data_IF_251137836366
#
_entry.id   IF_251137836366
#
_cell.length_a   1.000
_cell.length_b   1.000
_cell.length_c   1.000
_cell.angle_alpha   90.00
_cell.angle_beta   90.00
_cell.angle_gamma   90.00
#
_symmetry.space_group_name_H-M   'P 1'
#
loop_
_entity.id
_entity.type
_entity.pdbx_description
1 polymer ?
#
# COMPACT_ATOMS: atom_id res chain seq x y z
N UNK A 1 23.05 -59.81 4.17
CA UNK A 1 21.53 -60.11 3.08
C UNK A 1 21.07 -58.61 3.38
N UNK A 2 20.64 -57.70 2.19
CA UNK A 2 20.26 -56.72 2.56
C UNK A 2 20.42 -55.91 1.75
N UNK A 3 20.03 -56.26 0.51
CA UNK A 3 19.78 -54.88 -0.80
C UNK A 3 19.23 -53.62 -0.60
N UNK A 4 19.93 -52.59 -0.55
CA UNK A 4 19.34 -51.32 -0.94
C UNK A 4 19.33 -51.25 -2.36
N UNK A 5 18.08 -50.91 -2.86
CA UNK A 5 17.75 -50.59 -3.95
C UNK A 5 18.10 -49.10 -4.50
N UNK A 6 19.61 -48.95 -4.98
CA UNK A 6 19.16 -47.29 -5.68
C UNK A 6 18.07 -46.94 -6.54
N UNK A 7 17.45 -46.22 -5.95
CA UNK A 7 16.17 -45.35 -7.38
C UNK A 7 16.85 -44.44 -8.22
N UNK A 8 17.41 -45.63 -9.35
CA UNK A 8 17.84 -44.50 -10.60
C UNK A 8 16.67 -43.56 -10.87
N UNK A 9 16.65 -41.78 -10.58
CA UNK A 9 15.87 -40.96 -11.69
C UNK A 9 16.06 -41.38 -13.12
N UNK A 10 15.44 -41.54 -13.86
CA UNK A 10 15.95 -41.77 -15.34
C UNK A 10 15.35 -40.00 -15.76
N UNK A 11 16.18 -39.48 -16.19
CA UNK A 11 15.94 -38.07 -16.84
C UNK A 11 14.62 -38.30 -18.22
N UNK A 12 13.76 -38.39 -18.33
CA UNK A 12 12.57 -38.33 -18.91
C UNK A 12 13.44 -37.64 -20.02
N UNK A 13 13.23 -38.08 -21.28
CA UNK A 13 13.60 -37.60 -23.09
C UNK A 13 13.14 -36.11 -22.80
N UNK A 14 13.34 -35.28 -22.88
CA UNK A 14 13.11 -33.77 -23.85
C UNK A 14 11.93 -33.92 -24.79
N UNK A 15 10.38 -34.08 -24.60
CA UNK A 15 9.51 -33.54 -25.80
C UNK A 15 9.68 -32.46 -26.54
N UNK A 16 10.86 -32.79 -27.16
CA UNK A 16 10.92 -31.37 -28.52
C UNK A 16 9.18 -31.19 -29.07
N UNK A 17 8.67 -30.57 -28.44
CA UNK A 17 7.21 -29.77 -29.05
C UNK A 17 8.00 -28.82 -29.85
N UNK A 18 8.32 -29.65 -31.39
CA UNK A 18 8.53 -28.71 -32.18
C UNK A 18 6.93 -27.79 -32.54
N UNK A 19 6.97 -26.84 -32.38
CA UNK A 19 6.45 -25.83 -32.76
C UNK A 19 7.17 -25.22 -33.56
N UNK A 20 6.60 -25.38 -35.18
CA UNK A 20 7.42 -25.02 -36.25
C UNK A 20 6.95 -23.53 -36.21
N UNK A 21 8.42 -22.78 -36.26
CA UNK A 21 7.81 -21.34 -36.50
C UNK A 21 6.91 -21.34 -37.83
N UNK A 22 6.01 -20.93 -37.34
CA UNK A 22 4.66 -20.27 -38.65
C UNK A 22 5.52 -19.12 -39.04
N UNK A 23 5.37 -19.05 -40.15
CA UNK A 23 6.40 -17.76 -40.91
C UNK A 23 5.02 -17.18 -40.26
N UNK A 24 5.51 -15.71 -39.88
CA UNK A 24 4.47 -14.47 -39.74
C UNK A 24 3.95 -14.37 -40.31
N UNK A 25 2.55 -14.14 -40.24
CA UNK A 25 1.46 -13.97 -41.24
C UNK A 25 1.68 -12.40 -41.62
N UNK A 26 2.22 -12.25 -42.87
CA UNK A 26 2.43 -11.19 -43.70
C UNK A 26 0.66 -10.53 -43.86
N UNK A 27 0.54 -9.71 -43.10
CA UNK A 27 -0.74 -8.76 -42.89
C UNK A 27 -1.05 -8.43 -44.82
N UNK A 28 -1.94 -8.86 -45.42
CA UNK A 28 -2.24 -8.60 -46.71
C UNK A 28 -2.18 -7.04 -46.78
N UNK A 29 -1.27 -6.46 -47.94
CA UNK A 29 -1.72 -5.19 -48.08
C UNK A 29 -2.86 -4.82 -48.77
N UNK A 30 -3.42 -3.65 -48.11
CA UNK A 30 -4.20 -3.05 -48.32
C UNK A 30 -3.62 -1.55 -48.95
N UNK A 31 -3.45 -1.64 -50.20
CA UNK A 31 -3.26 -0.67 -51.22
C UNK A 31 -4.10 0.46 -51.06
N UNK A 32 -3.65 1.89 -50.94
CA UNK A 32 -3.92 3.14 -52.08
C UNK A 32 -5.46 2.57 -51.69
N UNK A 33 -6.35 4.05 -51.16
CA UNK A 33 -7.24 4.76 -50.88
C UNK A 33 -7.39 6.04 -50.17
N UNK A 34 -7.08 6.10 -50.08
CA UNK A 34 -7.42 7.41 -48.70
C UNK A 34 -6.30 8.75 -48.66
N UNK A 35 -5.71 9.74 -49.27
CA UNK A 35 -5.11 10.50 -49.66
C UNK A 35 -5.25 11.94 -49.63
N UNK A 36 -6.76 12.01 -50.14
CA UNK A 36 -7.33 13.02 -50.25
C UNK A 36 -8.29 14.03 -49.05
N UNK A 37 -8.14 13.96 -47.93
CA UNK A 37 -8.78 14.18 -46.93
C UNK A 37 -7.32 13.93 -45.38
N UNK A 38 -6.47 15.26 -45.15
CA UNK A 38 -5.41 14.87 -44.84
C UNK A 38 -5.13 14.62 -42.90
N UNK A 39 -6.52 13.06 -42.77
CA UNK A 39 -6.55 12.28 -41.61
C UNK A 39 -5.97 10.88 -41.70
N UNK A 40 -5.08 10.84 -41.96
CA UNK A 40 -4.19 9.66 -42.18
C UNK A 40 -4.44 8.55 -40.48
N UNK A 41 -5.62 7.96 -40.35
CA UNK A 41 -6.09 7.07 -39.43
C UNK A 41 -6.26 5.65 -40.22
N UNK A 42 -4.68 5.53 -40.49
CA UNK A 42 -4.42 3.88 -40.68
C UNK A 42 -4.71 3.54 -39.20
N UNK A 43 -5.51 2.12 -39.36
CA UNK A 43 -5.68 1.12 -38.05
C UNK A 43 -4.54 0.82 -37.34
N UNK A 44 -3.59 1.14 -37.61
CA UNK A 44 -2.25 0.75 -36.84
C UNK A 44 -2.22 1.19 -35.62
N UNK A 45 -2.23 0.63 -34.45
CA UNK A 45 -2.02 1.47 -33.28
C UNK A 45 -0.56 2.24 -33.30
N UNK A 46 -0.92 2.76 -32.16
CA UNK A 46 0.64 4.13 -31.86
C UNK A 46 1.51 2.79 -31.64
N UNK A 47 2.68 3.58 -31.78
CA UNK A 47 3.56 3.23 -31.34
C UNK A 47 3.99 2.78 -30.00
N UNK A 48 3.55 3.57 -28.87
CA UNK A 48 3.25 3.46 -27.76
C UNK A 48 2.28 2.18 -27.77
N UNK A 49 1.22 2.01 -27.96
CA UNK A 49 0.02 0.85 -28.41
C UNK A 49 0.76 -0.62 -28.29
N UNK A 50 1.90 -0.32 -29.68
CA UNK A 50 2.51 -2.01 -29.93
C UNK A 50 2.91 -1.87 -29.05
N UNK A 51 4.08 -0.55 -28.66
CA UNK A 51 4.48 -1.32 -27.29
C UNK A 51 4.67 -1.88 -25.88
N UNK A 52 3.48 -1.53 -25.16
CA UNK A 52 2.11 -1.51 -24.49
C UNK A 52 2.02 -3.43 -24.78
N UNK A 53 1.74 -3.34 -25.75
CA UNK A 53 0.84 -4.83 -26.31
C UNK A 53 1.68 -5.90 -26.32
N UNK A 54 3.01 -5.72 -26.47
CA UNK A 54 3.89 -6.36 -27.00
C UNK A 54 4.66 -6.95 -25.62
N UNK A 55 4.66 -5.68 -24.57
CA UNK A 55 5.43 -5.90 -23.37
C UNK A 55 4.22 -6.76 -22.59
N UNK A 56 2.92 -6.45 -22.62
CA UNK A 56 1.91 -7.33 -21.88
C UNK A 56 1.72 -8.75 -22.23
N UNK A 57 2.06 -8.72 -24.09
CA UNK A 57 2.01 -10.27 -24.03
C UNK A 57 3.50 -11.00 -24.19
N UNK A 58 4.67 -10.34 -23.92
CA UNK A 58 6.11 -10.62 -23.46
C UNK A 58 6.11 -11.40 -21.47
N UNK A 59 5.11 -10.49 -21.48
CA UNK A 59 5.16 -10.68 -19.48
C UNK A 59 4.40 -11.84 -19.65
N UNK A 60 3.19 -12.11 -20.68
CA UNK A 60 1.87 -13.85 -20.28
C UNK A 60 3.75 -14.83 -20.95
N UNK A 61 4.41 -14.72 -21.66
CA UNK A 61 4.81 -15.44 -22.35
C UNK A 61 6.29 -16.23 -21.45
N UNK A 62 6.89 -15.41 -20.57
CA UNK A 62 7.90 -15.23 -19.75
C UNK A 62 7.09 -14.63 -18.48
N UNK A 63 6.47 -15.09 -17.73
CA UNK A 63 6.26 -14.55 -16.33
C UNK A 63 7.05 -13.97 -15.78
N UNK A 64 7.39 -12.61 -15.13
CA UNK A 64 8.44 -12.57 -14.16
C UNK A 64 8.67 -13.76 -13.25
N UNK A 65 9.78 -13.59 -12.63
CA UNK A 65 9.94 -14.43 -11.44
C UNK A 65 9.14 -14.08 -10.25
N UNK A 66 8.13 -15.21 -9.29
CA UNK A 66 7.84 -14.38 -8.31
C UNK A 66 8.65 -13.72 -7.57
N UNK A 67 8.23 -12.53 -7.04
CA UNK A 67 8.58 -11.72 -5.96
C UNK A 67 8.70 -12.18 -4.50
N UNK A 68 9.79 -12.70 -3.96
CA UNK A 68 10.12 -12.80 -3.43
C UNK A 68 9.83 -11.51 -1.65
N UNK A 69 8.60 -11.77 -1.14
CA UNK A 69 8.80 -11.21 0.17
C UNK A 69 9.04 -11.71 1.24
N UNK A 70 9.64 -11.07 1.89
CA UNK A 70 10.09 -11.72 3.32
C UNK A 70 8.61 -11.31 4.55
N UNK A 71 8.10 -12.31 4.75
CA UNK A 71 6.92 -12.98 5.98
C UNK A 71 7.33 -11.73 6.94
N UNK A 72 8.57 -11.93 7.84
CA UNK A 72 8.54 -10.79 8.85
C UNK A 72 9.54 -9.86 8.75
N UNK A 73 9.35 -8.44 9.05
CA UNK A 73 10.27 -7.03 9.09
C UNK A 73 11.27 -6.50 10.19
N UNK A 74 12.42 -7.39 10.28
CA UNK A 74 12.92 -6.88 11.57
C UNK A 74 13.97 -5.37 11.16
N UNK A 75 14.02 -5.02 10.29
CA UNK A 75 13.93 -3.70 9.86
C UNK A 75 13.05 -3.00 10.00
N UNK A 76 13.29 -1.58 10.74
CA UNK A 76 12.16 -0.65 10.46
C UNK A 76 12.81 1.03 9.96
N UNK A 77 12.47 1.77 10.10
CA UNK A 77 12.54 3.32 9.36
C UNK A 77 12.82 3.65 10.49
N UNK A 78 14.17 4.06 10.25
CA UNK A 78 14.96 5.20 11.51
C UNK A 78 16.62 4.16 12.01
N UNK A 79 16.18 2.72 11.94
CA UNK A 79 17.30 2.13 12.49
C UNK A 79 18.50 2.55 11.84
N UNK A 80 19.96 1.98 12.50
CA UNK A 80 21.16 2.21 12.28
C UNK A 80 21.19 0.89 11.73
N UNK A 81 21.91 0.72 10.23
CA UNK A 81 22.55 -0.26 9.68
C UNK A 81 23.50 -0.15 8.70
N UNK A 82 24.43 -1.77 8.61
CA UNK A 82 25.72 -1.91 7.93
C UNK A 82 25.07 -2.56 6.79
N UNK A 83 25.67 -2.48 5.82
CA UNK A 83 25.79 -3.17 4.32
C UNK A 83 27.06 -4.53 4.85
N UNK A 84 26.46 -5.73 5.09
CA UNK A 84 26.96 -6.54 4.78
C UNK A 84 27.70 -7.93 4.15
N UNK A 85 25.96 -7.43 2.96
CA UNK A 85 27.23 -8.31 1.63
C UNK A 85 28.62 -7.71 0.86
N UNK A 86 29.40 -8.70 1.06
CA UNK A 86 30.52 -8.62 0.27
C UNK A 86 30.78 -8.61 -1.07
N UNK A 87 29.72 -8.61 -2.23
CA UNK A 87 29.82 -8.36 -3.36
C UNK A 87 29.11 -7.08 -3.88
N UNK A 88 28.63 -6.92 -2.10
CA UNK A 88 28.45 -4.93 -2.68
C UNK A 88 29.24 -4.07 -2.48
N UNK A 89 28.82 -2.87 -3.81
CA UNK A 89 29.72 -1.82 -3.71
C UNK A 89 30.04 -1.13 -2.44
N UNK A 90 28.86 -1.07 -1.53
CA UNK A 90 29.63 -0.18 -0.44
C UNK A 90 29.34 -1.26 0.84
N UNK A 91 30.20 -1.53 0.53
CA UNK A 91 30.57 -3.13 1.62
C UNK A 91 31.04 -2.12 3.07
N UNK A 92 30.41 -2.85 4.54
CA UNK A 92 30.72 -2.23 5.80
C UNK A 92 30.69 -0.42 6.01
N UNK A 93 29.94 0.11 4.83
CA UNK A 93 29.10 1.29 4.61
C UNK A 93 27.65 1.52 6.30
N UNK A 94 27.70 2.82 6.53
CA UNK A 94 26.81 2.29 7.77
C UNK A 94 25.60 3.84 7.80
N UNK A 95 24.64 3.34 7.87
CA UNK A 95 23.87 4.17 7.57
C UNK A 95 22.41 4.76 8.39
N UNK A 96 21.46 5.31 8.03
CA UNK A 96 20.35 4.96 9.18
C UNK A 96 19.22 4.96 7.59
N UNK A 97 18.30 4.11 8.07
CA UNK A 97 17.17 3.64 6.91
C UNK A 97 16.12 4.74 7.29
N UNK A 98 16.58 5.65 5.87
CA UNK A 98 15.07 6.78 5.57
C UNK A 98 14.13 5.90 4.83
N UNK A 99 13.58 4.64 4.23
CA UNK A 99 12.35 4.30 3.85
C UNK A 99 12.91 2.73 3.59
N UNK A 100 11.27 2.05 3.78
CA UNK A 100 11.42 0.78 3.71
C UNK A 100 10.37 0.28 2.89
N UNK A 101 10.79 -0.23 2.10
CA UNK A 101 9.96 -0.21 0.47
C UNK A 101 9.85 -2.04 0.49
N UNK A 102 8.38 -2.06 1.17
CA UNK A 102 8.02 -3.46 1.68
C UNK A 102 7.38 -4.47 0.09
N UNK A 103 6.94 -3.92 -0.78
CA UNK A 103 6.52 -4.79 -2.02
C UNK A 103 7.72 -5.16 -3.15
N UNK A 104 9.23 -4.52 -2.34
CA UNK A 104 10.10 -5.07 -3.34
C UNK A 104 11.13 -5.83 -2.45
N UNK A 105 10.72 -5.86 -1.14
CA UNK A 105 11.76 -6.41 0.10
C UNK A 105 13.31 -5.52 0.26
N UNK A 106 12.92 -4.41 -0.03
CA UNK A 106 13.94 -3.60 -0.09
C UNK A 106 13.89 -2.24 0.96
N UNK A 107 14.93 -1.66 1.58
CA UNK A 107 15.26 -0.35 2.18
C UNK A 107 16.00 0.59 1.31
N UNK A 108 16.07 1.53 2.06
CA UNK A 108 16.69 3.38 1.24
C UNK A 108 17.71 3.36 2.66
N UNK A 109 19.08 3.36 2.53
CA UNK A 109 19.69 3.46 3.59
C UNK A 109 20.46 5.21 2.38
N UNK A 110 20.65 5.79 4.26
CA UNK A 110 21.42 7.00 4.18
C UNK A 110 22.58 6.42 3.25
N UNK A 111 23.52 7.20 2.61
CA UNK A 111 24.64 7.30 2.43
C UNK A 111 25.39 6.16 1.31
N UNK A 112 23.80 5.07 1.08
CA UNK A 112 24.41 4.24 0.29
C UNK A 112 23.61 3.79 -1.30
N UNK A 113 24.31 3.10 -1.88
CA UNK A 113 23.63 2.92 -3.37
C UNK A 113 23.47 3.99 -4.28
N UNK A 114 24.28 5.28 -4.24
CA UNK A 114 23.63 6.23 -5.06
C UNK A 114 23.48 5.98 -6.82
N UNK A 115 22.60 6.28 -6.84
CA UNK A 115 22.53 6.18 -8.01
C UNK A 115 22.16 7.53 -9.09
N UNK A 116 22.41 7.94 -10.14
CA UNK A 116 22.32 9.34 -10.98
C UNK A 116 21.09 9.31 -11.63
N UNK A 117 20.07 9.97 -10.99
CA UNK A 117 18.34 10.17 -11.43
C UNK A 117 18.79 11.22 -12.74
N UNK A 118 18.09 11.24 -13.94
CA UNK A 118 17.78 12.46 -14.98
C UNK A 118 16.50 13.12 -14.31
N UNK A 119 16.31 13.92 -14.40
CA UNK A 119 14.92 15.05 -13.76
C UNK A 119 15.10 16.00 -14.40
N UNK A 120 13.44 16.66 -15.27
CA UNK A 120 13.57 17.96 -15.25
C UNK A 120 13.37 18.91 -14.31
N UNK A 121 14.07 19.77 -14.28
CA UNK A 121 14.12 21.08 -13.43
C UNK A 121 12.45 21.79 -13.85
N UNK A 122 11.31 21.61 -12.23
CA UNK A 122 10.47 21.95 -12.84
C UNK A 122 10.05 23.65 -13.19
N UNK A 123 11.01 24.41 -12.47
CA UNK A 123 10.97 25.86 -12.84
C UNK A 123 11.59 26.29 -14.18
N UNK A 124 12.92 25.69 -14.38
CA UNK A 124 13.49 25.90 -15.99
C UNK A 124 13.67 24.77 -17.01
N UNK A 125 12.24 24.23 -16.44
CA UNK A 125 12.68 22.97 -17.69
C UNK A 125 14.17 22.26 -18.37
N UNK A 126 14.72 22.56 -18.05
CA UNK A 126 15.74 21.91 -18.31
C UNK A 126 16.11 20.62 -17.92
N UNK A 127 17.16 19.72 -18.60
CA UNK A 127 17.54 18.44 -18.00
C UNK A 127 18.51 18.72 -16.72
N UNK A 128 18.78 18.04 -15.48
CA UNK A 128 19.30 17.97 -14.73
C UNK A 128 19.85 16.83 -13.92
N UNK A 129 20.77 16.49 -13.81
CA UNK A 129 21.31 15.09 -12.91
C UNK A 129 21.44 15.02 -11.60
N UNK A 130 20.80 14.34 -11.07
CA UNK A 130 20.36 14.45 -9.78
C UNK A 130 21.40 13.27 -9.18
N UNK A 131 21.97 12.81 -7.85
CA UNK A 131 22.32 11.94 -7.02
C UNK A 131 21.52 11.26 -6.58
N UNK A 132 21.01 10.12 -6.19
CA UNK A 132 20.10 9.93 -5.07
C UNK A 132 20.40 8.67 -4.20
N UNK A 133 20.34 8.46 -3.29
CA UNK A 133 20.33 6.91 -2.60
C UNK A 133 19.34 6.06 -3.30
N UNK A 134 19.75 4.88 -3.22
CA UNK A 134 19.17 3.56 -4.14
C UNK A 134 18.65 2.58 -3.05
N UNK A 135 17.34 2.15 -3.75
CA UNK A 135 17.28 0.94 -2.94
C UNK A 135 17.89 -0.71 -2.67
N UNK A 136 18.02 -1.15 -1.48
CA UNK A 136 19.05 -1.96 -1.39
C UNK A 136 18.01 -3.26 -0.72
N UNK A 137 18.17 -4.56 -1.31
CA UNK A 137 17.63 -5.96 -0.47
C UNK A 137 17.65 -5.38 1.00
N UNK A 138 16.68 -6.47 1.98
CA UNK A 138 16.90 -6.42 3.05
C UNK A 138 18.39 -7.78 3.46
N UNK A 139 18.54 -8.46 2.94
CA UNK A 139 19.45 -9.50 2.99
C UNK A 139 20.59 -8.96 2.94
N UNK A 140 21.19 -8.00 2.25
CA UNK A 140 22.80 -7.30 2.46
C UNK A 140 22.76 -6.41 3.29
N UNK A 141 21.77 -6.59 4.22
CA UNK A 141 22.37 -5.29 6.02
C UNK A 141 21.37 -5.98 6.86
N UNK A 142 22.58 -4.97 7.46
CA UNK A 142 21.84 -5.94 9.21
C UNK A 142 22.06 -4.57 9.73
N UNK A 143 21.19 -4.73 10.98
CA UNK A 143 21.39 -3.60 12.15
C UNK A 143 22.61 -4.14 12.86
N UNK A 144 22.61 -2.62 12.93
CA UNK A 144 24.19 -2.29 14.06
C UNK A 144 23.52 -2.10 15.51
N UNK A 145 24.29 -3.45 16.08
CA UNK A 145 24.14 -3.48 17.61
C UNK A 145 24.21 -1.85 18.32
N UNK A 146 23.41 -1.85 19.19
CA UNK A 146 23.72 -0.78 20.06
C UNK A 146 24.73 -0.68 21.16
N UNK A 147 25.01 -1.90 21.44
CA UNK A 147 26.13 -2.25 22.09
C UNK A 147 27.73 -2.08 21.68
N UNK A 148 27.56 -3.82 20.79
CA UNK A 148 28.83 -3.60 20.14
C UNK A 148 29.31 -3.03 19.23
N UNK A 149 28.06 -2.28 18.40
CA UNK A 149 28.30 -1.53 17.28
C UNK A 149 28.99 -2.36 15.84
N UNK A 150 28.77 -3.65 15.99
CA UNK A 150 28.73 -4.34 15.03
C UNK A 150 27.47 -4.94 14.47
N UNK A 151 27.31 -5.42 13.10
CA UNK A 151 26.28 -5.64 12.08
C UNK A 151 25.80 -7.17 12.94
N UNK A 152 24.20 -6.90 13.17
CA UNK A 152 23.56 -8.36 13.72
C UNK A 152 22.51 -8.83 13.28
N UNK A 153 22.19 -9.68 13.85
CA UNK A 153 20.59 -10.10 13.54
C UNK A 153 19.76 -9.80 14.22
N UNK A 154 18.63 -9.67 14.31
CA UNK A 154 17.63 -9.11 14.92
C UNK A 154 16.78 -10.24 15.35
N UNK A 155 16.09 -10.83 16.37
CA UNK A 155 15.13 -11.83 16.74
C UNK A 155 14.18 -11.14 17.58
N UNK A 156 12.82 -11.50 17.57
CA UNK A 156 11.74 -10.93 18.70
C UNK A 156 11.88 -11.96 19.24
N UNK A 157 11.87 -11.56 20.74
CA UNK A 157 11.31 -12.14 22.07
C UNK A 157 10.53 -11.59 22.64
N UNK A 158 9.86 -12.39 23.84
CA UNK A 158 8.30 -11.58 24.63
C UNK A 158 9.18 -11.52 25.85
N UNK A 159 8.90 -10.10 26.76
CA UNK A 159 9.30 -9.32 27.99
C UNK A 159 8.39 -10.34 29.11
N UNK A 160 8.82 -10.38 30.42
CA UNK A 160 8.25 -11.14 31.26
C UNK A 160 6.30 -10.27 31.56
N UNK A 161 6.45 -8.93 31.30
CA UNK A 161 5.50 -7.96 31.19
C UNK A 161 4.72 -8.02 29.71
N UNK A 162 4.83 -9.57 28.96
CA UNK A 162 4.19 -9.51 27.58
C UNK A 162 4.49 -8.67 26.71
N UNK A 163 5.48 -8.04 26.47
CA UNK A 163 5.64 -7.14 25.67
C UNK A 163 6.82 -7.10 24.66
N UNK A 164 6.20 -7.67 23.34
CA UNK A 164 7.29 -8.18 22.14
C UNK A 164 8.54 -6.81 21.97
N UNK A 165 9.49 -7.55 21.81
CA UNK A 165 10.48 -6.70 22.09
C UNK A 165 11.70 -7.22 20.56
N UNK A 166 12.70 -6.24 19.75
CA UNK A 166 13.62 -6.59 19.31
C UNK A 166 14.82 -6.71 19.88
N UNK A 167 15.34 -8.10 19.89
CA UNK A 167 16.65 -8.22 20.60
C UNK A 167 17.79 -8.62 19.45
N UNK A 168 18.96 -8.05 20.15
CA UNK A 168 20.44 -7.85 19.01
C UNK A 168 20.58 -9.42 19.73
N UNK A 169 21.19 -10.65 18.22
CA UNK A 169 21.11 -11.70 18.57
C UNK A 169 23.14 -11.95 19.26
N UNK A 170 24.00 -10.92 18.78
CA UNK A 170 24.87 -10.97 19.17
C UNK A 170 25.40 -10.46 20.93
N UNK A 171 24.87 -9.04 21.18
CA UNK A 171 24.80 -8.76 22.58
C UNK A 171 23.71 -9.42 23.46
N UNK A 172 22.42 -10.02 23.13
CA UNK A 172 21.33 -10.00 23.86
C UNK A 172 20.61 -8.68 24.09
N UNK A 173 20.88 -7.21 23.75
CA UNK A 173 20.82 -6.44 23.77
C UNK A 173 18.82 -6.32 23.31
N UNK A 174 18.47 -5.32 23.58
CA UNK A 174 17.06 -4.81 23.54
C UNK A 174 17.15 -3.42 22.37
N UNK A 175 16.90 -3.93 21.31
CA UNK A 175 17.04 -3.05 20.05
C UNK A 175 15.52 -1.90 19.89
N UNK A 176 15.11 -0.72 20.68
CA UNK A 176 13.85 0.06 20.37
C UNK A 176 13.48 0.18 19.30
N UNK A 177 11.68 0.42 19.07
CA UNK A 177 11.56 1.08 17.75
C UNK A 177 11.75 2.38 17.66
N UNK A 178 12.72 2.77 17.24
CA UNK A 178 13.06 3.86 16.34
C UNK A 178 11.78 5.16 16.45
N UNK A 179 12.17 6.22 17.01
CA UNK A 179 11.19 7.67 17.16
C UNK A 179 10.57 7.70 15.39
N UNK A 180 11.60 7.99 14.17
CA UNK A 180 11.49 8.19 13.06
C UNK A 180 10.10 7.12 12.37
N UNK A 181 9.64 5.85 13.16
CA UNK A 181 8.92 5.13 12.56
C UNK A 181 7.68 5.38 13.71
N UNK A 182 7.54 5.88 14.94
CA UNK A 182 6.48 6.26 15.58
C UNK A 182 5.88 7.63 14.68
N UNK A 183 6.42 8.59 14.35
CA UNK A 183 6.08 9.61 14.03
C UNK A 183 4.87 9.24 12.64
N UNK A 184 3.38 10.09 12.56
CA UNK A 184 3.01 10.01 11.58
C UNK A 184 3.89 10.83 9.89
N UNK A 185 3.26 11.03 8.94
CA UNK A 185 3.79 11.22 7.68
C UNK A 185 3.70 12.28 7.54
N UNK A 186 2.65 13.27 8.54
CA UNK A 186 1.93 14.24 8.63
C UNK A 186 1.30 14.99 10.12
N UNK A 187 1.49 16.03 10.59
CA UNK A 187 1.02 16.16 11.71
C UNK A 187 -0.42 16.48 11.71
N UNK A 188 -0.84 16.49 12.20
CA UNK A 188 -2.74 16.36 12.58
C UNK A 188 -3.33 17.71 12.65
N UNK A 189 -3.09 18.48 12.17
CA UNK A 189 -4.12 20.16 12.98
C UNK A 189 -5.37 19.65 13.69
N UNK A 190 -4.86 20.36 14.45
CA UNK A 190 -5.60 20.52 16.38
C UNK A 190 -6.76 20.97 16.13
N UNK A 191 -8.10 21.19 15.45
CA UNK A 191 -9.49 21.46 15.60
C UNK A 191 -10.25 22.31 14.89
N UNK A 192 -10.29 21.68 13.53
CA UNK A 192 -10.71 22.15 12.19
C UNK A 192 -12.36 22.35 12.68
N UNK A 193 -12.85 23.14 11.94
CA UNK A 193 -14.09 23.78 12.06
C UNK A 193 -15.10 22.52 12.18
N UNK A 194 -14.71 21.21 11.17
CA UNK A 194 -15.81 20.07 11.29
C UNK A 194 -15.66 19.17 12.04
N UNK A 195 -14.47 19.40 13.44
CA UNK A 195 -13.42 18.23 14.16
C UNK A 195 -14.61 18.49 15.43
N UNK A 196 -14.88 17.51 16.08
CA UNK A 196 -15.57 17.46 17.12
C UNK A 196 -14.88 17.72 17.97
N UNK A 197 -14.86 18.64 19.61
CA UNK A 197 -14.54 18.68 20.69
C UNK A 197 -14.04 17.54 21.61
N UNK A 198 -12.88 17.40 21.91
CA UNK A 198 -12.88 15.93 22.71
C UNK A 198 -14.08 15.78 24.14
N UNK A 199 -14.23 16.92 24.84
CA UNK A 199 -15.43 16.83 25.75
C UNK A 199 -16.33 15.66 25.16
N UNK A 200 -17.34 16.38 24.22
CA UNK A 200 -18.39 16.17 23.07
C UNK A 200 -18.28 14.78 23.51
N UNK A 201 -16.94 13.92 22.72
CA UNK A 201 -16.93 12.64 22.47
C UNK A 201 -16.83 11.74 23.86
N UNK A 202 -16.33 12.27 24.65
CA UNK A 202 -15.77 11.55 25.85
C UNK A 202 -17.57 11.70 26.40
N UNK A 203 -17.88 12.69 26.32
CA UNK A 203 -19.30 12.39 27.19
C UNK A 203 -20.36 11.50 26.45
N UNK A 204 -20.08 10.50 27.86
CA UNK A 204 -21.29 9.23 28.10
C UNK A 204 -22.72 10.18 27.56
N UNK A 205 -23.39 9.95 26.60
CA UNK A 205 -24.73 10.49 26.13
C UNK A 205 -25.76 8.96 25.84
N UNK A 206 -25.29 7.96 25.98
CA UNK A 206 -26.14 6.55 26.03
C UNK A 206 -26.35 6.36 27.28
N UNK A 207 -27.84 6.09 27.45
CA UNK A 207 -28.25 5.44 28.93
C UNK A 207 -29.01 4.41 28.74
N UNK A 208 -28.68 2.86 29.31
CA UNK A 208 -29.12 1.58 28.80
C UNK A 208 -30.59 1.87 29.25
N UNK A 209 -30.87 2.50 30.32
CA UNK A 209 -32.44 2.03 31.03
C UNK A 209 -33.25 3.42 30.23
N UNK A 210 -32.78 3.65 29.23
CA UNK A 210 -33.87 4.73 28.59
C UNK A 210 -34.41 3.90 27.43
N UNK A 211 -35.39 4.14 26.74
CA UNK A 211 -36.57 3.43 25.94
C UNK A 211 -35.71 3.77 24.08
N UNK A 212 -34.33 3.97 23.92
CA UNK A 212 -33.36 4.58 23.26
C UNK A 212 -34.56 5.55 21.89
N UNK A 213 -34.45 5.08 20.67
CA UNK A 213 -35.36 5.93 20.02
C UNK A 213 -36.51 6.08 20.12
N UNK A 214 -37.57 5.29 20.64
CA UNK A 214 -38.74 5.56 21.31
C UNK A 214 -38.50 7.19 22.42
N UNK A 215 -37.81 7.13 23.68
CA UNK A 215 -37.91 8.35 23.94
C UNK A 215 -37.39 9.17 23.29
N UNK A 216 -36.70 9.49 22.45
CA UNK A 216 -36.57 10.45 21.69
C UNK A 216 -37.61 10.88 20.75
N UNK A 217 -38.18 9.88 20.12
CA UNK A 217 -39.60 10.17 19.46
C UNK A 217 -40.63 10.86 20.17
N UNK A 218 -41.02 10.42 21.16
CA UNK A 218 -41.60 11.11 22.44
C UNK A 218 -41.21 12.62 22.78
N UNK A 219 -39.88 12.91 22.94
CA UNK A 219 -39.40 14.48 22.67
C UNK A 219 -39.31 15.31 21.95
N UNK A 220 -39.79 14.55 20.55
CA UNK A 220 -39.80 15.61 19.38
C UNK A 220 -41.24 15.33 18.86
N UNK A 221 -42.49 14.96 20.34
CA UNK A 221 -43.53 15.38 20.03
C UNK A 221 -44.10 14.33 18.96
N UNK A 222 -43.79 13.11 18.21
CA UNK A 222 -44.22 12.00 17.68
C UNK A 222 -44.70 11.49 18.24
N UNK A 223 -46.19 10.63 18.05
CA UNK A 223 -46.78 9.59 18.40
C UNK A 223 -46.91 8.78 17.61
N UNK A 224 -46.11 7.61 18.79
CA UNK A 224 -45.77 5.68 18.47
C UNK A 224 -46.53 5.20 18.77
N UNK A 225 -47.12 4.86 18.04
CA UNK A 225 -48.20 3.77 18.36
C UNK A 225 -47.65 2.03 17.30
N UNK A 226 -47.55 1.05 18.08
CA UNK A 226 -47.45 -0.21 17.82
C UNK A 226 -48.45 -0.99 17.06
N UNK A 227 -48.74 -0.72 15.70
CA UNK A 227 -49.71 -1.62 14.89
C UNK A 227 -49.00 -2.82 14.32
N UNK A 228 -49.59 -4.12 14.61
CA UNK A 228 -48.98 -5.11 13.53
C UNK A 228 -47.50 -5.44 14.62
N UNK A 229 -47.06 -5.24 15.40
CA UNK A 229 -45.80 -5.12 16.04
C UNK A 229 -44.85 -4.26 15.28
N UNK A 230 -45.33 -3.44 14.58
CA UNK A 230 -44.72 -2.42 13.69
C UNK A 230 -44.12 -1.42 14.35
N UNK A 231 -43.58 -0.28 14.13
CA UNK A 231 -43.76 1.24 14.98
C UNK A 231 -44.12 1.89 14.14
N UNK A 232 -44.81 2.74 14.09
CA UNK A 232 -45.60 3.51 13.28
C UNK A 232 -45.29 4.75 14.12
N UNK A 233 -45.08 5.95 12.59
CA UNK A 233 -45.10 7.46 13.43
C UNK A 233 -46.09 8.02 12.48
N UNK A 234 -46.68 8.71 13.85
CA UNK A 234 -48.45 9.17 13.09
C UNK A 234 -47.66 10.96 13.44
N UNK A 235 -48.04 11.48 12.52
CA UNK A 235 -47.33 13.23 12.50
C UNK A 235 -48.86 13.84 12.90
N UNK A 236 -48.89 14.58 13.82
CA UNK A 236 -49.73 15.52 14.24
C UNK A 236 -50.19 16.14 12.71
N UNK A 237 -51.66 16.10 12.85
CA UNK A 237 -52.56 16.58 11.66
C UNK A 237 -52.60 18.50 11.83
N UNK A 238 -52.05 19.49 11.42
CA UNK A 238 -51.82 20.78 11.01
C UNK A 238 -53.15 21.15 11.25
N UNK A 239 -53.84 21.59 12.29
CA UNK A 239 -54.69 22.41 12.75
C UNK A 239 -54.22 23.54 11.53
N UNK A 240 -55.44 23.40 10.99
CA UNK A 240 -55.93 24.79 10.05
C UNK A 240 -56.40 25.91 11.30
N UNK A 241 -56.36 26.84 11.59
CA UNK A 241 -56.59 27.95 11.95
C UNK A 241 -57.61 28.74 11.42
N UNK A 242 -58.78 28.18 11.11
CA UNK A 242 -60.15 28.40 10.78
C UNK A 242 -60.59 29.84 11.39
N UNK A 243 -59.91 30.83 11.10
CA UNK A 243 -60.73 32.07 11.53
C UNK A 243 -61.26 32.78 10.78
N UNK A 244 -62.58 32.19 10.08
CA UNK A 244 -63.59 32.69 9.59
C UNK A 244 -64.34 33.39 10.86
N UNK A 245 -63.67 34.88 10.23
CA UNK A 245 -64.84 36.46 10.71
C UNK A 245 -65.68 37.12 9.80
N UNK A 246 -66.90 36.46 9.38
CA UNK A 246 -67.83 36.91 9.34
C UNK A 246 -68.24 38.55 9.92
N UNK A 247 -68.42 39.66 9.57
CA UNK A 247 -68.92 40.93 9.87
C UNK A 247 -68.80 42.00 8.96
N UNK A 248 -69.65 42.04 7.92
CA UNK A 248 -71.10 42.47 8.10
C UNK A 248 -71.43 43.97 8.80
N UNK A 249 -71.70 45.00 7.80
CA UNK A 249 -72.42 46.31 7.96
C UNK A 249 -71.86 47.53 7.23
N UNK A 250 -72.87 47.68 6.75
CA UNK A 250 -73.10 49.16 6.09
C UNK A 250 -72.21 49.82 4.87
#
# INVERSE_FOLDING_TARGET
MGLRKQIKFQRRPSLKSGWRNSAPIRGGGATKLASQFGYENTGKMSTEMLYRSQSALEEIRRPPAAKVYHKSWKVLRGDFVQVVDPEHRDVSVRGMVLEVVRQSSCVVVQGVNFQKVRITDPETRRPKVVTTEGPIELDKIAVVDPIEKKPTEVDFEWLEDGTRVRVARLSGAIIPKPELCKKKRYERPVGGVKDTPVEAVIRRTYNPDDDGLVSLLKQLNLDTSMLDGQLTIIYPSKQDDGSNTSGGGS
#
